data_IF_072089800623
#
_entry.id   IF_072089800623
#
_cell.length_a   1.000
_cell.length_b   1.000
_cell.length_c   1.000
_cell.angle_alpha   90.00
_cell.angle_beta   90.00
_cell.angle_gamma   90.00
#
_symmetry.space_group_name_H-M   'P 1'
#
loop_
_entity.id
_entity.type
_entity.pdbx_description
1 polymer ?
#
# COMPACT_ATOMS: atom_id res chain seq x y z
N UNK A 1 -22.40 0.65 36.00
CA UNK A 1 -21.85 1.37 35.39
C UNK A 1 -22.09 0.84 33.84
N UNK A 2 -22.55 1.44 33.27
CA UNK A 2 -22.85 1.36 32.13
C UNK A 2 -21.58 1.42 30.87
N UNK A 3 -20.69 0.75 30.38
CA UNK A 3 -20.08 1.17 29.60
C UNK A 3 -20.35 1.48 28.14
N UNK A 4 -20.04 1.58 26.88
CA UNK A 4 -19.99 1.48 25.52
C UNK A 4 -19.59 -0.03 25.01
N UNK A 5 -20.74 -0.82 24.36
CA UNK A 5 -20.24 -1.49 23.64
C UNK A 5 -19.03 -1.69 22.95
N UNK A 6 -18.43 -2.89 22.86
CA UNK A 6 -16.66 -2.85 22.46
C UNK A 6 -17.48 -3.37 21.35
N UNK A 7 -16.92 -2.63 20.14
CA UNK A 7 -17.18 -2.82 19.04
C UNK A 7 -16.34 -3.90 18.55
N UNK A 8 -16.26 -4.98 17.19
CA UNK A 8 -15.73 -6.10 16.96
C UNK A 8 -14.74 -5.21 16.23
N UNK A 9 -13.39 -6.14 16.12
CA UNK A 9 -12.37 -6.37 15.54
C UNK A 9 -13.19 -6.41 13.93
N UNK A 10 -12.56 -5.40 12.77
CA UNK A 10 -13.06 -5.09 11.60
C UNK A 10 -11.57 -6.51 10.91
N UNK A 11 -10.69 -6.65 11.64
CA UNK A 11 -9.66 -7.23 10.60
C UNK A 11 -8.77 -6.35 10.71
N UNK A 12 -9.15 -6.02 8.91
CA UNK A 12 -8.38 -5.28 8.22
C UNK A 12 -9.35 -3.99 7.94
N UNK A 13 -8.14 -2.91 7.91
CA UNK A 13 -8.69 -1.68 7.32
C UNK A 13 -8.84 -1.27 6.11
N UNK A 14 -9.42 -1.01 5.10
CA UNK A 14 -9.05 -1.12 3.59
C UNK A 14 -9.92 0.53 3.67
N UNK A 15 -9.57 0.81 2.44
CA UNK A 15 -10.19 2.18 1.98
C UNK A 15 -10.36 2.24 0.02
N UNK A 16 -11.09 2.75 -0.69
CA UNK A 16 -11.29 2.75 -2.14
C UNK A 16 -10.49 3.36 -1.91
N UNK A 17 -9.63 2.97 -3.22
CA UNK A 17 -8.42 3.56 -3.58
C UNK A 17 -8.26 3.49 -5.29
N UNK A 18 -7.65 4.33 -6.00
CA UNK A 18 -7.76 4.52 -7.25
C UNK A 18 -6.00 5.09 -7.40
N UNK A 19 -5.29 4.75 -8.16
CA UNK A 19 -3.77 4.80 -8.50
C UNK A 19 -4.00 4.84 -10.12
N UNK A 20 -3.60 6.35 -10.19
CA UNK A 20 -3.33 7.27 -11.55
C UNK A 20 -4.86 7.14 -12.48
N UNK A 21 -5.18 7.18 -12.21
CA UNK A 21 -6.74 6.98 -12.04
C UNK A 21 -7.41 5.50 -12.87
N UNK A 22 -6.54 4.59 -12.54
CA UNK A 22 -7.20 3.16 -12.46
C UNK A 22 -7.73 2.45 -11.24
N UNK A 23 -8.79 2.52 -11.07
CA UNK A 23 -9.45 2.05 -9.76
C UNK A 23 -8.89 0.28 -9.69
N UNK A 24 -8.46 0.13 -7.98
CA UNK A 24 -7.91 -0.79 -7.66
C UNK A 24 -8.99 -1.69 -6.68
N UNK A 25 -9.34 -0.89 -6.30
CA UNK A 25 -10.69 -1.84 -5.38
C UNK A 25 -10.39 -1.02 -3.97
N UNK A 26 -9.76 -2.09 -3.02
CA UNK A 26 -9.33 -1.60 -1.43
C UNK A 26 -7.76 -1.69 -1.63
N UNK A 27 -7.65 -0.26 -0.74
CA UNK A 27 -6.33 -0.70 0.18
C UNK A 27 -6.35 -0.68 1.40
N UNK A 28 -5.04 -1.21 1.97
CA UNK A 28 -5.15 -1.16 3.19
C UNK A 28 -4.59 -0.06 3.92
N UNK A 29 -5.26 0.28 5.12
CA UNK A 29 -3.90 1.15 5.75
C UNK A 29 -3.55 0.57 7.16
N UNK A 30 -2.34 0.62 6.72
CA UNK A 30 -1.42 0.41 7.95
C UNK A 30 -0.64 1.22 8.57
N UNK A 31 -0.90 1.60 10.19
CA UNK A 31 0.12 2.38 10.68
C UNK A 31 1.22 1.65 11.54
N UNK A 32 1.14 0.45 11.46
CA UNK A 32 2.41 -0.57 11.36
C UNK A 32 3.91 -0.76 10.64
N UNK A 33 2.92 -0.13 9.53
CA UNK A 33 3.86 -0.30 7.81
C UNK A 33 4.83 1.08 7.97
N UNK A 34 5.96 1.47 7.53
CA UNK A 34 6.45 2.35 7.45
C UNK A 34 6.95 2.66 6.35
N UNK A 35 6.69 2.01 5.24
CA UNK A 35 6.64 2.07 3.89
C UNK A 35 5.28 1.98 3.12
N UNK A 36 4.53 2.53 2.00
CA UNK A 36 3.83 2.34 1.05
C UNK A 36 4.17 0.99 0.13
N UNK A 37 3.32 -0.30 0.32
CA UNK A 37 3.42 -1.03 -0.03
C UNK A 37 2.57 -1.20 -1.98
N UNK A 38 3.11 -1.47 -2.84
CA UNK A 38 2.55 -2.12 -4.29
C UNK A 38 2.81 -3.24 -4.20
N UNK A 39 2.05 -4.21 -4.83
CA UNK A 39 2.55 -5.35 -5.80
C UNK A 39 3.13 -5.53 -7.03
N UNK A 40 3.71 -6.06 -7.80
CA UNK A 40 4.09 -6.00 -9.05
C UNK A 40 3.02 -5.91 -9.70
N UNK A 41 2.07 -7.16 -9.58
CA UNK A 41 1.34 -6.89 -10.73
C UNK A 41 0.56 -5.37 -10.82
N UNK A 42 0.14 -4.34 -10.58
CA UNK A 42 0.34 -3.50 -10.51
C UNK A 42 1.47 -2.38 -11.59
N UNK A 43 2.46 -2.18 -11.58
CA UNK A 43 2.64 -1.71 -12.61
C UNK A 43 3.35 -2.38 -13.76
N UNK A 44 3.07 -3.76 -13.50
CA UNK A 44 2.53 -4.47 -14.76
C UNK A 44 1.38 -4.16 -15.81
N UNK A 45 0.40 -4.35 -15.17
CA UNK A 45 -0.95 -3.82 -15.18
C UNK A 45 -1.00 -2.54 -15.78
N UNK A 46 -0.74 -1.27 -15.11
CA UNK A 46 -1.53 -0.58 -15.07
C UNK A 46 0.30 0.63 -15.89
N UNK A 47 -0.24 1.43 -17.35
CA UNK A 47 0.89 1.86 -17.98
C UNK A 47 1.02 3.31 -17.06
N UNK A 48 2.53 3.81 -16.96
CA UNK A 48 2.80 4.73 -16.51
C UNK A 48 3.53 4.88 -15.18
N UNK A 49 3.31 3.94 -14.24
CA UNK A 49 4.21 3.20 -13.50
C UNK A 49 5.71 3.17 -13.90
N UNK A 50 6.95 3.63 -13.77
CA UNK A 50 8.28 3.56 -14.08
C UNK A 50 8.55 2.88 -12.75
N UNK A 51 9.45 1.83 -13.10
CA UNK A 51 9.92 0.95 -11.68
C UNK A 51 11.37 1.63 -11.78
N UNK A 52 11.74 2.08 -10.42
CA UNK A 52 13.13 2.53 -10.15
C UNK A 52 14.12 1.91 -9.59
N UNK A 53 14.96 1.42 -9.70
CA UNK A 53 16.20 0.55 -8.92
C UNK A 53 15.84 1.57 -7.35
N UNK A 54 15.82 0.41 -6.55
CA UNK A 54 16.01 1.17 -5.38
C UNK A 54 16.78 0.31 -4.01
N UNK A 55 17.77 0.97 -3.52
CA UNK A 55 18.64 0.29 -2.71
C UNK A 55 18.34 0.08 -0.95
N UNK A 56 16.99 0.13 -0.82
CA UNK A 56 16.23 -0.28 0.45
C UNK A 56 16.06 -1.45 0.54
N UNK A 57 15.99 -2.01 1.65
CA UNK A 57 15.71 -3.69 2.34
C UNK A 57 14.39 -3.11 3.13
N UNK A 58 13.55 -4.32 3.05
CA UNK A 58 11.87 -4.12 3.99
C UNK A 58 12.39 -5.52 4.99
N UNK A 59 12.24 -5.13 6.38
CA UNK A 59 11.68 -5.86 7.00
C UNK A 59 10.38 -6.21 7.30
N UNK A 60 10.02 -7.12 7.44
CA UNK A 60 8.31 -7.87 7.60
C UNK A 60 7.99 -8.28 8.94
N UNK A 61 7.45 -8.49 9.61
CA UNK A 61 6.96 -8.38 10.96
C UNK A 61 7.01 -10.13 11.05
N UNK A 62 7.53 -11.22 10.55
CA UNK A 62 8.39 -12.28 11.09
C UNK A 62 9.59 -12.28 10.94
N UNK A 63 10.20 -10.85 10.86
CA UNK A 63 11.86 -10.66 11.15
C UNK A 63 12.42 -10.90 9.75
N UNK A 64 11.52 -11.74 8.54
CA UNK A 64 12.12 -11.92 7.46
C UNK A 64 12.94 -10.01 6.38
N UNK A 65 13.73 -10.74 5.66
CA UNK A 65 14.16 -9.27 5.16
C UNK A 65 14.49 -9.75 3.70
N UNK A 66 13.08 -8.85 2.69
CA UNK A 66 12.88 -9.10 1.54
C UNK A 66 13.63 -7.96 0.55
N UNK A 67 14.42 -8.13 -0.71
CA UNK A 67 14.83 -7.02 -1.16
C UNK A 67 13.60 -6.45 -2.28
N UNK A 68 12.76 -5.51 -2.06
CA UNK A 68 11.76 -4.96 -3.10
C UNK A 68 12.33 -4.86 -4.97
N UNK A 69 11.44 -4.84 -5.83
CA UNK A 69 12.27 -4.83 -7.21
C UNK A 69 12.44 -3.37 -7.51
N UNK A 70 11.98 -2.49 -6.75
CA UNK A 70 12.41 -1.34 -6.76
C UNK A 70 11.05 -0.36 -6.33
N UNK A 71 11.38 0.84 -6.49
CA UNK A 71 9.99 2.35 -6.39
C UNK A 71 9.93 2.84 -7.67
N UNK A 72 8.63 2.98 -7.31
CA UNK A 72 7.63 3.96 -8.00
C UNK A 72 7.20 5.35 -7.59
N UNK A 73 7.73 6.15 -8.20
CA UNK A 73 7.48 7.75 -7.50
C UNK A 73 6.31 8.45 -8.39
N UNK A 74 5.85 9.17 -7.23
CA UNK A 74 5.13 10.25 -7.46
C UNK A 74 3.39 9.53 -8.39
N UNK A 75 3.06 8.37 -7.67
CA UNK A 75 1.77 7.84 -8.12
C UNK A 75 0.49 8.76 -7.72
N UNK A 76 -0.40 9.22 -8.39
CA UNK A 76 -1.30 9.85 -7.59
C UNK A 76 -2.63 8.93 -7.10
N UNK A 77 -2.17 9.40 -5.98
CA UNK A 77 -3.64 8.43 -5.03
C UNK A 77 -4.55 8.75 -4.81
N UNK A 78 -6.00 8.37 -5.06
CA UNK A 78 -7.16 8.68 -4.88
C UNK A 78 -7.87 8.35 -4.06
N UNK A 79 -7.96 8.96 -2.89
CA UNK A 79 -9.55 8.58 -1.64
C UNK A 79 -9.98 9.40 -1.70
N UNK A 80 -11.19 8.60 -2.26
CA UNK A 80 -12.47 9.67 -2.11
C UNK A 80 -12.35 10.87 -3.28
N UNK A 81 -12.32 11.95 -2.37
CA UNK A 81 -11.82 13.91 -2.75
C UNK A 81 -10.78 13.68 -2.62
N UNK A 82 -9.61 13.25 -2.20
CA UNK A 82 -8.42 13.71 -2.05
C UNK A 82 -7.51 12.74 -2.87
N UNK A 83 -6.57 13.66 -3.75
CA UNK A 83 -5.59 13.24 -4.50
C UNK A 83 -4.19 13.80 -3.79
N UNK A 84 -3.51 12.85 -3.55
CA UNK A 84 -1.82 12.92 -3.33
C UNK A 84 -0.49 12.42 -4.02
N UNK A 85 0.27 12.75 -4.17
CA UNK A 85 1.87 12.20 -4.84
C UNK A 85 2.17 11.41 -3.77
N UNK A 86 2.18 9.93 -3.96
CA UNK A 86 2.72 8.90 -3.26
C UNK A 86 3.80 8.07 -4.07
N UNK A 87 4.99 7.51 -3.04
CA UNK A 87 5.80 6.70 -3.47
C UNK A 87 5.33 5.69 -2.84
N UNK A 88 5.65 4.44 -3.83
CA UNK A 88 5.60 2.74 -3.64
C UNK A 88 6.89 2.00 -3.70
N UNK A 89 7.05 1.24 -2.34
CA UNK A 89 7.97 0.25 -2.90
C UNK A 89 7.06 -0.74 -3.63
N UNK A 90 7.48 -1.67 -4.57
CA UNK A 90 7.42 -2.68 -5.32
C UNK A 90 7.82 -4.11 -4.68
N UNK A 91 6.93 -4.36 -4.68
CA UNK A 91 6.96 -6.12 -3.83
C UNK A 91 6.99 -7.03 -4.91
N UNK A 92 7.40 -8.34 -5.33
CA UNK A 92 7.39 -9.45 -5.81
C UNK A 92 6.41 -10.35 -4.63
N UNK A 93 5.44 -10.63 -5.02
CA UNK A 93 4.63 -11.67 -4.03
C UNK A 93 4.47 -12.34 -4.61
N UNK A 94 4.20 -13.52 -4.10
CA UNK A 94 3.56 -14.90 -4.37
C UNK A 94 2.34 -15.19 -4.75
N UNK A 95 1.29 -14.47 -3.90
CA UNK A 95 -0.05 -14.51 -4.34
C UNK A 95 -0.53 -12.90 -4.37
N UNK A 96 -0.20 -12.63 -5.76
CA UNK A 96 -0.62 -11.70 -5.69
C UNK A 96 -1.91 -11.45 -5.97
N UNK A 97 -2.68 -12.31 -6.00
CA UNK A 97 -4.42 -11.97 -5.78
C UNK A 97 -5.02 -11.47 -4.59
N UNK A 98 -4.45 -11.60 -3.46
CA UNK A 98 -4.81 -11.36 -2.24
C UNK A 98 -3.98 -10.36 -1.43
N UNK A 99 -3.11 -9.64 -1.62
CA UNK A 99 -2.00 -9.06 -1.05
C UNK A 99 -2.84 -7.81 -1.44
N UNK A 100 -3.07 -6.65 -0.42
CA UNK A 100 -3.54 -5.55 -0.78
C UNK A 100 -2.47 -4.09 -1.55
N UNK A 101 -2.48 -3.35 -1.91
CA UNK A 101 -1.73 -2.21 -1.60
C UNK A 101 -1.84 -1.48 0.01
N UNK A 102 -0.71 -1.32 0.14
CA UNK A 102 -0.65 -1.10 1.67
C UNK A 102 -0.07 0.55 1.68
N UNK A 103 -1.20 1.55 1.95
CA UNK A 103 -1.14 2.82 2.60
C UNK A 103 -0.25 3.22 4.08
N UNK A 104 1.08 2.97 4.30
CA UNK A 104 1.91 3.06 5.59
C UNK A 104 1.73 4.32 6.03
N UNK A 105 2.74 4.25 6.92
CA UNK A 105 3.19 5.87 8.05
C UNK A 105 3.02 7.00 6.64
N UNK A 106 3.77 6.85 5.62
CA UNK A 106 4.43 7.90 5.04
C UNK A 106 3.10 8.55 4.14
N UNK A 107 1.94 7.81 3.89
CA UNK A 107 0.82 8.37 3.09
C UNK A 107 -0.43 8.78 4.03
N UNK A 108 -0.28 8.38 5.05
CA UNK A 108 -0.73 9.21 6.46
C UNK A 108 -0.22 10.32 7.02
N UNK A 109 0.81 10.65 6.72
CA UNK A 109 1.53 12.03 7.41
C UNK A 109 1.50 13.02 6.42
N UNK A 110 0.94 12.49 4.99
CA UNK A 110 0.51 13.64 4.43
C UNK A 110 -0.87 14.26 4.49
#
# INVERSE_FOLDING_TARGET
MNYPPKEKDPGCLTIPCVLNGCDIGEAMIDSGASINMLPKKFVTKYKGMVLKPSNVTVTMADGSIIEPLGMVKNVVVRVEQLELLVNFIVMNVENEEKIPVILGRPFMAT
#
